data_IF_401032071947
#
_entry.id   IF_401032071947
#
_cell.length_a   1.000
_cell.length_b   1.000
_cell.length_c   1.000
_cell.angle_alpha   90.00
_cell.angle_beta   90.00
_cell.angle_gamma   90.00
#
_symmetry.space_group_name_H-M   'P 1'
#
loop_
_entity.id
_entity.type
_entity.pdbx_description
1 polymer ?
#
# COMPACT_ATOMS: atom_id res chain seq x y z
N UNK A 1 36.59 -51.65 -23.84
CA UNK A 1 36.52 -50.57 -24.32
C UNK A 1 36.53 -49.57 -23.30
N UNK A 2 37.36 -48.74 -22.26
CA UNK A 2 36.92 -47.63 -21.51
C UNK A 2 36.68 -46.62 -22.07
N UNK A 3 35.59 -45.96 -22.26
CA UNK A 3 34.87 -45.05 -22.83
C UNK A 3 35.58 -43.53 -22.09
N UNK A 4 36.15 -42.37 -22.90
CA UNK A 4 36.69 -41.81 -21.69
C UNK A 4 35.69 -40.31 -21.96
N UNK A 5 35.86 -40.05 -20.48
CA UNK A 5 34.81 -38.72 -20.28
C UNK A 5 34.50 -37.70 -20.86
N UNK A 6 35.71 -37.42 -22.32
CA UNK A 6 35.52 -36.37 -23.30
C UNK A 6 34.73 -36.93 -24.25
N UNK A 7 34.58 -38.33 -24.50
CA UNK A 7 33.57 -39.01 -25.31
C UNK A 7 32.40 -39.14 -24.31
N UNK A 8 32.29 -39.80 -23.70
CA UNK A 8 30.76 -39.84 -22.61
C UNK A 8 30.50 -38.13 -22.89
N UNK A 9 31.03 -37.10 -23.01
CA UNK A 9 30.33 -35.83 -23.03
C UNK A 9 29.69 -35.42 -24.14
N UNK A 10 30.76 -35.87 -25.34
CA UNK A 10 30.14 -35.96 -26.75
C UNK A 10 28.83 -36.47 -27.16
N UNK A 11 29.04 -37.41 -26.80
CA UNK A 11 27.92 -39.10 -27.10
C UNK A 11 26.36 -38.70 -26.12
N UNK A 12 26.51 -37.44 -25.22
CA UNK A 12 25.80 -37.19 -24.78
C UNK A 12 25.12 -35.73 -24.71
N UNK A 13 25.75 -35.21 -25.84
CA UNK A 13 26.11 -34.00 -25.70
C UNK A 13 24.53 -33.01 -26.09
N UNK A 14 23.69 -33.58 -26.70
CA UNK A 14 22.24 -33.74 -26.55
C UNK A 14 21.43 -33.55 -25.70
N UNK A 15 21.98 -34.15 -24.37
CA UNK A 15 21.15 -34.65 -23.13
C UNK A 15 21.31 -33.80 -22.24
N UNK A 16 22.92 -33.25 -22.31
CA UNK A 16 23.87 -32.38 -21.98
C UNK A 16 22.66 -30.72 -21.68
N UNK A 17 22.73 -30.34 -22.68
CA UNK A 17 22.25 -29.32 -23.69
C UNK A 17 20.35 -29.03 -23.15
N UNK A 18 19.82 -30.40 -23.45
CA UNK A 18 18.45 -30.72 -22.96
C UNK A 18 18.34 -30.33 -21.36
N UNK A 19 19.49 -30.57 -20.33
CA UNK A 19 19.13 -30.56 -19.05
C UNK A 19 19.30 -29.14 -18.96
N UNK A 20 20.80 -28.14 -19.46
CA UNK A 20 21.32 -27.01 -19.55
C UNK A 20 19.58 -26.43 -19.57
N UNK A 21 19.03 -26.65 -20.35
CA UNK A 21 17.80 -25.49 -21.30
C UNK A 21 16.62 -25.72 -20.10
N UNK A 22 16.81 -26.87 -20.07
CA UNK A 22 15.54 -27.13 -18.98
C UNK A 22 15.51 -26.26 -17.39
N UNK A 23 16.75 -26.56 -16.95
CA UNK A 23 17.29 -25.51 -15.74
C UNK A 23 17.16 -24.37 -15.55
N UNK A 24 17.75 -23.79 -17.07
CA UNK A 24 17.62 -22.35 -17.04
C UNK A 24 16.21 -21.46 -17.20
N UNK A 25 15.05 -22.47 -18.04
CA UNK A 25 13.66 -22.30 -18.13
C UNK A 25 13.20 -22.28 -17.17
N UNK A 26 13.08 -23.43 -16.19
CA UNK A 26 12.86 -23.48 -14.76
C UNK A 26 13.17 -22.36 -13.74
N UNK A 27 14.28 -22.23 -13.42
CA UNK A 27 15.02 -20.91 -13.21
C UNK A 27 14.34 -19.27 -13.83
N UNK A 28 14.04 -19.35 -14.76
CA UNK A 28 13.48 -18.22 -15.20
C UNK A 28 12.24 -18.16 -15.11
N UNK A 29 11.24 -19.13 -15.40
CA UNK A 29 9.46 -19.11 -15.17
C UNK A 29 9.64 -18.89 -13.27
N UNK A 30 10.45 -19.62 -12.39
CA UNK A 30 10.34 -19.22 -10.76
C UNK A 30 10.59 -17.36 -10.71
N UNK A 31 11.62 -17.25 -11.29
CA UNK A 31 12.31 -15.54 -11.00
C UNK A 31 10.75 -14.67 -11.19
N UNK A 32 10.41 -15.29 -12.71
CA UNK A 32 9.42 -14.37 -13.16
C UNK A 32 8.02 -14.50 -12.54
N UNK A 33 7.82 -15.20 -12.33
CA UNK A 33 6.95 -15.85 -11.41
C UNK A 33 6.78 -14.55 -10.06
N UNK A 34 7.48 -15.04 -9.06
CA UNK A 34 7.83 -14.65 -7.79
C UNK A 34 7.73 -12.78 -8.23
N UNK A 35 8.62 -12.08 -9.25
CA UNK A 35 8.44 -10.98 -9.56
C UNK A 35 7.21 -10.62 -9.43
N UNK A 36 6.30 -11.33 -10.40
CA UNK A 36 4.90 -10.87 -10.80
C UNK A 36 3.84 -11.09 -9.56
N UNK A 37 4.15 -11.99 -8.62
CA UNK A 37 2.99 -12.53 -7.47
C UNK A 37 3.19 -11.17 -6.53
N UNK A 38 4.55 -10.93 -6.25
CA UNK A 38 5.33 -9.69 -5.58
C UNK A 38 4.14 -7.86 -6.08
N UNK A 39 4.75 -7.73 -7.29
CA UNK A 39 3.55 -6.60 -8.35
C UNK A 39 2.43 -7.05 -7.60
N UNK A 40 1.58 -8.21 -8.00
CA UNK A 40 -0.05 -8.06 -7.96
C UNK A 40 -0.27 -8.15 -6.13
N UNK A 41 0.33 -8.18 -5.45
CA UNK A 41 0.07 -8.11 -3.82
C UNK A 41 0.62 -6.30 -3.45
N UNK A 42 1.55 -6.19 -4.06
CA UNK A 42 1.87 -4.30 -3.87
C UNK A 42 0.25 -3.58 -4.42
N UNK A 43 0.02 -3.97 -5.83
CA UNK A 43 -1.37 -3.51 -6.80
C UNK A 43 -1.95 -3.94 -5.43
N UNK A 44 -2.39 -5.13 -5.26
CA UNK A 44 -3.75 -5.48 -4.06
C UNK A 44 -3.99 -4.17 -3.18
N UNK A 45 -2.65 -4.27 -2.21
CA UNK A 45 -2.93 -3.29 -1.16
C UNK A 45 -2.72 -2.14 -1.42
N UNK A 46 -2.32 -1.57 -2.66
CA UNK A 46 -2.41 0.00 -2.62
C UNK A 46 -3.71 0.23 -3.50
N UNK A 47 -4.59 -0.64 -4.02
CA UNK A 47 -5.37 -0.35 -4.53
C UNK A 47 -6.99 -0.02 -2.95
N UNK A 48 -6.22 -1.03 -1.89
CA UNK A 48 -7.00 -1.49 -0.42
C UNK A 48 -6.53 0.02 0.34
N UNK A 49 -5.87 0.23 0.36
CA UNK A 49 -5.03 1.59 0.43
C UNK A 49 -6.01 2.81 0.09
N UNK A 50 -6.44 3.22 -0.99
CA UNK A 50 -6.61 4.14 -2.04
C UNK A 50 -7.98 4.10 -1.39
N UNK A 51 -8.63 3.09 -1.45
CA UNK A 51 -10.09 2.78 -0.44
C UNK A 51 -10.48 3.48 0.74
N UNK A 52 -9.43 3.10 1.61
CA UNK A 52 -9.51 3.30 3.14
C UNK A 52 -9.17 5.16 3.22
N UNK A 53 -8.14 5.36 2.34
CA UNK A 53 -7.70 6.97 2.13
C UNK A 53 -9.35 7.33 1.92
N UNK A 54 -10.08 7.22 0.81
CA UNK A 54 -11.62 7.52 0.78
C UNK A 54 -12.57 7.67 1.18
N UNK A 55 -12.67 6.70 2.26
CA UNK A 55 -13.49 6.72 3.60
C UNK A 55 -13.10 6.98 4.51
N UNK A 56 -11.51 7.73 4.73
CA UNK A 56 -11.27 8.48 5.89
C UNK A 56 -11.39 9.94 5.40
N UNK A 57 -10.90 10.12 4.38
CA UNK A 57 -11.00 11.53 3.67
C UNK A 57 -12.93 12.02 3.47
N UNK A 58 -13.86 10.69 3.29
CA UNK A 58 -15.78 11.09 3.58
C UNK A 58 -16.12 11.45 5.20
N UNK A 59 -14.77 10.40 6.25
CA UNK A 59 -15.46 10.47 7.57
C UNK A 59 -15.02 12.43 7.81
N UNK A 60 -13.61 12.56 7.73
CA UNK A 60 -13.05 14.25 7.80
C UNK A 60 -14.28 15.06 7.15
N UNK A 61 -14.43 14.86 5.67
CA UNK A 61 -15.50 16.06 5.26
C UNK A 61 -16.65 16.01 6.13
N UNK A 62 -17.86 14.53 6.20
CA UNK A 62 -19.20 14.64 7.15
C UNK A 62 -18.92 15.13 8.32
N UNK A 63 -17.64 14.64 9.23
CA UNK A 63 -17.68 15.39 10.65
C UNK A 63 -17.60 16.79 10.70
N UNK A 64 -16.96 18.07 9.37
CA UNK A 64 -16.52 19.11 9.01
C UNK A 64 -17.99 19.64 8.59
N UNK A 65 -18.67 19.22 7.83
CA UNK A 65 -19.85 20.29 6.77
C UNK A 65 -21.15 19.42 8.04
N UNK A 66 -21.07 18.40 8.61
CA UNK A 66 -22.36 17.78 8.87
C UNK A 66 -22.72 17.61 10.22
N UNK A 67 -21.97 17.73 10.91
CA UNK A 67 -22.08 16.91 12.38
C UNK A 67 -22.69 17.93 12.92
N UNK A 68 -23.15 19.49 12.78
CA UNK A 68 -23.62 20.52 13.47
C UNK A 68 -25.52 20.62 13.00
N UNK A 69 -25.56 19.40 12.03
CA UNK A 69 -27.12 19.48 11.77
C UNK A 69 -27.56 17.88 12.40
N UNK A 70 -26.98 17.55 12.59
CA UNK A 70 -27.18 15.65 12.98
C UNK A 70 -27.72 15.89 14.95
N UNK A 71 -29.09 15.31 15.09
CA UNK A 71 -29.51 15.30 16.79
C UNK A 71 -28.15 14.24 17.38
N UNK A 72 -27.30 13.78 16.74
CA UNK A 72 -26.16 12.50 17.10
C UNK A 72 -25.16 12.87 16.78
N UNK A 73 -24.03 14.00 17.53
CA UNK A 73 -22.71 14.33 17.34
C UNK A 73 -22.04 12.62 16.90
N UNK A 74 -20.87 12.74 16.12
CA UNK A 74 -20.54 11.66 15.88
C UNK A 74 -18.99 11.29 16.45
N UNK A 75 -19.41 12.09 18.15
CA UNK A 75 -18.20 12.56 19.03
C UNK A 75 -17.89 11.22 19.29
N UNK A 76 -17.05 10.39 19.68
CA UNK A 76 -16.52 9.17 19.89
C UNK A 76 -16.48 8.40 18.66
N UNK A 77 -17.43 7.57 18.37
CA UNK A 77 -17.73 6.69 17.49
C UNK A 77 -16.72 6.78 16.03
N UNK A 78 -16.68 8.50 15.50
CA UNK A 78 -16.13 8.78 14.05
C UNK A 78 -14.52 8.89 14.99
N UNK A 79 -14.25 9.00 15.55
CA UNK A 79 -12.67 9.35 16.57
C UNK A 79 -12.09 7.27 15.85
N UNK A 80 -12.97 6.24 16.40
CA UNK A 80 -12.61 4.78 16.37
C UNK A 80 -12.33 4.60 15.28
N UNK A 81 -13.39 4.87 14.03
CA UNK A 81 -13.86 4.64 12.95
C UNK A 81 -12.53 5.35 12.22
N UNK A 82 -12.01 6.33 12.23
CA UNK A 82 -10.83 6.72 11.69
C UNK A 82 -9.51 6.48 12.08
N UNK A 83 -9.66 6.17 13.35
CA UNK A 83 -8.17 5.26 13.54
C UNK A 83 -8.22 3.96 12.86
N UNK A 84 -9.50 3.59 12.94
CA UNK A 84 -9.59 2.00 12.35
C UNK A 84 -9.06 1.89 10.81
N UNK A 85 -9.10 2.97 10.26
CA UNK A 85 -8.60 3.52 8.50
C UNK A 85 -7.19 3.41 8.65
N UNK A 86 -7.09 4.16 9.38
CA UNK A 86 -5.33 5.02 9.42
C UNK A 86 -4.87 3.28 10.07
N UNK A 87 -5.37 2.66 10.64
CA UNK A 87 -4.14 1.49 11.19
C UNK A 87 -4.01 0.51 9.87
N UNK A 88 -5.28 0.50 8.89
CA UNK A 88 -5.22 -0.73 7.73
C UNK A 88 -3.93 0.28 6.75
N UNK A 89 -4.16 1.76 6.90
CA UNK A 89 -3.65 2.40 6.01
C UNK A 89 -2.08 2.14 6.25
N UNK A 90 -1.53 2.34 7.36
CA UNK A 90 -0.18 2.26 7.87
C UNK A 90 0.07 0.84 7.57
N UNK A 91 -0.39 0.03 7.83
CA UNK A 91 -0.05 -1.81 8.22
C UNK A 91 0.13 -2.00 6.71
N UNK A 92 -0.90 -1.36 5.72
CA UNK A 92 -0.22 -2.15 4.24
C UNK A 92 0.16 -1.12 3.82
N UNK A 93 0.54 -0.04 3.63
CA UNK A 93 1.66 0.89 3.40
C UNK A 93 2.98 0.58 3.71
N UNK A 94 3.04 -0.41 5.10
CA UNK A 94 4.77 -0.46 5.35
C UNK A 94 5.17 -1.99 4.31
N UNK A 95 4.23 -2.98 3.85
CA UNK A 95 4.19 -3.75 2.75
C UNK A 95 4.84 -3.20 1.28
N UNK A 96 4.86 -2.19 1.35
CA UNK A 96 4.98 -1.70 0.32
C UNK A 96 6.55 -0.44 0.17
N UNK A 97 7.01 -0.44 -1.38
CA UNK A 97 8.47 0.15 -1.26
C UNK A 97 8.09 1.69 -0.74
N UNK A 98 9.20 2.48 -0.62
CA UNK A 98 9.23 3.91 -0.32
C UNK A 98 8.34 4.54 -1.63
N UNK A 99 8.23 5.19 -1.30
CA UNK A 99 7.51 6.32 -0.68
C UNK A 99 6.35 5.88 0.69
N UNK A 100 5.90 4.98 0.30
CA UNK A 100 4.32 4.12 0.94
C UNK A 100 4.54 4.51 2.78
N UNK A 101 5.70 3.29 2.93
CA UNK A 101 5.94 3.65 4.73
C UNK A 101 5.89 4.98 5.37
N UNK A 102 6.62 5.69 4.80
CA UNK A 102 7.06 7.16 5.39
C UNK A 102 6.05 8.03 5.21
N UNK A 103 5.14 7.88 4.26
CA UNK A 103 3.87 8.63 4.16
C UNK A 103 2.77 8.21 4.74
N UNK A 104 2.28 7.00 5.01
CA UNK A 104 1.45 6.38 6.28
C UNK A 104 1.63 6.75 7.28
N UNK A 105 2.97 6.38 7.87
CA UNK A 105 3.40 7.08 9.35
C UNK A 105 3.27 8.45 9.03
N UNK A 106 3.54 9.66 8.39
CA UNK A 106 2.77 10.91 8.50
C UNK A 106 1.67 10.79 8.67
N UNK A 107 0.54 10.19 7.83
CA UNK A 107 -0.69 10.67 7.66
C UNK A 107 -1.37 10.19 9.30
N UNK A 108 -0.71 9.16 10.15
CA UNK A 108 -0.88 8.95 11.26
C UNK A 108 -0.85 9.82 12.93
N UNK A 109 0.40 10.26 12.25
CA UNK A 109 1.15 11.77 13.38
C UNK A 109 0.26 12.40 12.91
N UNK A 110 -0.54 13.14 12.23
CA UNK A 110 -1.30 14.26 11.54
C UNK A 110 -2.41 13.43 12.15
N UNK A 111 -2.98 12.75 11.90
CA UNK A 111 -4.71 12.73 12.80
C UNK A 111 -4.45 12.57 13.97
N UNK A 112 -3.12 11.83 14.87
CA UNK A 112 -3.71 12.46 16.27
C UNK A 112 -3.37 13.43 16.71
N UNK A 113 -2.68 14.26 15.93
CA UNK A 113 -2.43 15.92 16.48
C UNK A 113 -3.53 16.83 16.10
N UNK A 114 -4.45 16.14 14.84
CA UNK A 114 -5.49 17.10 14.78
C UNK A 114 -7.13 16.85 14.65
N UNK A 115 -7.23 15.37 15.68
CA UNK A 115 -8.65 14.30 15.27
C UNK A 115 -9.30 15.11 16.84
N UNK A 116 -8.38 15.57 17.61
CA UNK A 116 -9.27 16.39 18.53
C UNK A 116 -9.85 17.46 18.43
N UNK A 117 -9.24 18.48 17.28
CA UNK A 117 -9.44 19.52 16.63
C UNK A 117 -10.92 19.48 15.56
N UNK A 118 -10.95 18.77 14.99
CA UNK A 118 -11.70 17.82 14.18
C UNK A 118 -13.17 17.56 14.88
N UNK A 119 -13.44 17.15 16.23
CA UNK A 119 -14.27 17.05 17.09
C UNK A 119 -14.61 17.90 18.11
N UNK A 120 -13.99 18.83 17.94
CA UNK A 120 -14.43 20.11 18.93
C UNK A 120 -15.85 20.80 17.82
N UNK A 121 -16.63 21.40 18.89
CA UNK A 121 -17.67 22.34 18.60
C UNK A 121 -17.31 23.63 17.55
N UNK A 122 -15.92 23.97 18.01
CA UNK A 122 -15.46 25.55 17.61
C UNK A 122 -15.67 25.25 15.65
N UNK A 123 -16.15 25.83 14.97
CA UNK A 123 -16.52 25.52 13.97
C UNK A 123 -14.84 26.50 12.90
N UNK A 124 -14.18 27.68 13.27
CA UNK A 124 -13.18 27.81 12.74
C UNK A 124 -11.61 26.81 12.85
N UNK A 125 -11.79 25.66 13.91
CA UNK A 125 -11.02 24.98 14.44
C UNK A 125 -10.85 23.91 13.67
N UNK A 126 -12.24 23.29 13.73
CA UNK A 126 -12.63 22.13 13.06
C UNK A 126 -12.48 22.46 11.48
N UNK A 127 -12.30 23.64 10.88
CA UNK A 127 -12.11 23.89 9.15
C UNK A 127 -10.65 24.23 9.24
N UNK A 128 -9.64 24.43 9.82
CA UNK A 128 -8.49 24.14 10.28
C UNK A 128 -8.23 22.75 9.84
N UNK A 129 -8.58 21.93 11.41
CA UNK A 129 -8.14 20.63 11.56
C UNK A 129 -8.72 19.70 9.73
N UNK A 130 -9.94 19.85 9.16
CA UNK A 130 -10.11 19.40 7.92
C UNK A 130 -8.96 19.58 7.15
N UNK A 131 -8.75 20.82 6.81
CA UNK A 131 -7.85 21.16 5.93
C UNK A 131 -6.20 20.51 5.53
N UNK A 132 -5.94 20.66 7.14
CA UNK A 132 -4.38 19.70 7.28
C UNK A 132 -4.08 18.40 6.67
N UNK A 133 -5.63 17.82 7.45
CA UNK A 133 -6.11 16.52 7.11
C UNK A 133 -6.03 16.01 5.58
N UNK A 134 -7.24 16.69 5.11
CA UNK A 134 -7.13 16.56 3.72
C UNK A 134 -6.01 16.56 2.86
N UNK A 135 -4.76 17.79 3.10
CA UNK A 135 -3.77 17.73 2.93
C UNK A 135 -2.48 16.58 2.61
N UNK A 136 -2.78 16.45 4.00
CA UNK A 136 -2.11 14.86 4.45
C UNK A 136 -3.01 13.58 3.77
N UNK A 137 -4.27 13.57 3.43
CA UNK A 137 -4.92 12.23 2.57
C UNK A 137 -4.24 12.62 1.33
N UNK A 138 -4.44 13.40 0.96
CA UNK A 138 -3.62 13.59 -0.65
C UNK A 138 -2.12 13.21 -0.89
N UNK A 139 -1.19 13.83 0.66
CA UNK A 139 0.06 13.56 0.01
C UNK A 139 0.01 11.99 0.14
N UNK A 140 -0.31 11.25 1.21
CA UNK A 140 -0.59 9.87 1.39
C UNK A 140 -1.18 9.06 -0.25
N UNK A 141 -2.03 9.66 -0.82
CA UNK A 141 -2.61 9.25 -2.12
C UNK A 141 -1.55 9.20 -2.78
N UNK A 142 -1.07 10.26 -2.94
CA UNK A 142 -0.21 10.66 -4.33
C UNK A 142 1.36 9.78 -4.28
N UNK A 143 1.45 9.47 -2.84
CA UNK A 143 2.78 8.63 -2.35
C UNK A 143 2.69 7.10 -2.78
N UNK A 144 1.32 6.42 -3.00
CA UNK A 144 0.64 5.55 -3.50
C UNK A 144 0.17 5.41 -4.59
N UNK A 145 0.17 6.17 -5.63
CA UNK A 145 0.13 6.63 -6.86
C UNK A 145 1.18 6.15 -6.99
N UNK A 146 2.31 6.78 -6.71
CA UNK A 146 4.00 6.70 -7.10
C UNK A 146 4.00 5.20 -7.38
N UNK A 147 3.94 4.62 -5.58
CA UNK A 147 4.12 3.23 -5.77
C UNK A 147 3.61 2.13 -6.77
N UNK A 148 2.52 2.31 -7.32
CA UNK A 148 1.81 1.99 -8.27
C UNK A 148 2.61 2.51 -9.69
N UNK A 149 2.75 3.10 -10.53
CA UNK A 149 3.91 3.66 -11.39
C UNK A 149 4.62 2.69 -11.35
N UNK A 150 5.87 2.41 -10.28
CA UNK A 150 6.72 2.27 -10.27
C UNK A 150 6.06 0.32 -10.33
N UNK A 151 5.30 -0.27 -10.32
CA UNK A 151 5.16 -1.41 -11.05
C UNK A 151 5.04 -1.87 -12.16
N UNK A 152 4.75 -1.04 -13.30
CA UNK A 152 4.79 -1.34 -15.04
C UNK A 152 6.57 -2.13 -15.31
#
# INVERSE_FOLDING_TARGET
MRITIPEQIRNNAVALISLVIALSSLAYTGWRNETSEEQRNIRYASFQVLTELGELQELVLYNTYFAASTDKPISGRGRVEGYGHLLLVRDLMNLMPEPAPKAGSGLYLVWEQQVDQLLLEEPDKRQSAEKILSASIEDTRSAVLEVLHMLD
#
